data_IF_509781466348
#
_entry.id   IF_509781466348
#
_cell.length_a   1.000
_cell.length_b   1.000
_cell.length_c   1.000
_cell.angle_alpha   90.00
_cell.angle_beta   90.00
_cell.angle_gamma   90.00
#
_symmetry.space_group_name_H-M   'P 1'
#
loop_
_entity.id
_entity.type
_entity.pdbx_description
1 polymer ?
#
# COMPACT_ATOMS: atom_id res chain seq x y z
N UNK A 1 0.09 0.02 -15.71
CA UNK A 1 0.99 -0.87 -14.71
C UNK A 1 1.99 -0.11 -14.49
N UNK A 2 2.68 -0.30 -13.41
CA UNK A 2 4.09 0.69 -13.08
C UNK A 2 4.84 -0.64 -12.31
N UNK A 3 6.24 -1.43 -13.12
CA UNK A 3 6.80 -1.80 -12.76
C UNK A 3 8.22 -1.40 -12.36
N UNK A 4 8.72 -1.33 -11.24
CA UNK A 4 10.22 -0.95 -10.76
C UNK A 4 10.86 -2.07 -10.17
N UNK A 5 12.43 -2.15 -11.07
CA UNK A 5 12.84 -3.30 -11.18
C UNK A 5 14.21 -3.32 -11.15
N UNK A 6 15.00 -4.20 -10.22
CA UNK A 6 16.45 -4.40 -11.08
C UNK A 6 17.36 -2.92 -9.92
N UNK A 7 18.44 -2.04 -10.60
CA UNK A 7 18.94 -0.91 -9.54
C UNK A 7 17.95 0.23 -9.54
N UNK A 8 16.42 0.60 -9.99
CA UNK A 8 15.65 1.50 -10.11
C UNK A 8 15.58 1.90 -8.22
N UNK A 9 16.02 3.16 -8.19
CA UNK A 9 15.67 3.58 -6.55
C UNK A 9 15.69 5.12 -6.46
N UNK A 10 14.83 5.06 -5.35
CA UNK A 10 14.37 6.61 -4.81
C UNK A 10 13.07 7.10 -6.05
N UNK A 11 12.24 6.15 -6.25
CA UNK A 11 11.29 6.27 -7.26
C UNK A 11 9.95 7.24 -6.37
N UNK A 12 9.44 8.27 -6.57
CA UNK A 12 8.44 8.84 -6.07
C UNK A 12 7.08 8.25 -7.18
N UNK A 13 5.97 7.92 -6.67
CA UNK A 13 4.70 7.63 -7.35
C UNK A 13 3.66 8.43 -6.80
N UNK A 14 2.97 9.49 -7.09
CA UNK A 14 2.30 10.13 -6.41
C UNK A 14 0.74 11.13 -7.34
N UNK A 15 -0.14 11.30 -6.58
CA UNK A 15 -1.26 11.85 -7.27
C UNK A 15 -2.05 11.02 -8.40
N UNK A 16 -1.79 9.79 -8.86
CA UNK A 16 -2.54 9.62 -9.54
C UNK A 16 -3.62 8.29 -9.45
N UNK A 17 -4.29 8.41 -10.22
CA UNK A 17 -5.64 7.83 -10.35
C UNK A 17 -5.80 6.10 -11.25
N UNK A 18 -4.97 5.01 -10.42
CA UNK A 18 -4.77 4.04 -11.04
C UNK A 18 -5.69 2.53 -10.96
N UNK A 19 -6.89 2.90 -11.77
CA UNK A 19 -8.52 1.91 -11.70
C UNK A 19 -8.04 0.98 -12.86
N UNK A 20 -9.38 -0.03 -12.51
CA UNK A 20 -9.90 -0.70 -13.12
C UNK A 20 -8.91 -1.69 -14.60
N UNK A 21 -7.98 -2.21 -13.03
CA UNK A 21 -6.61 -3.99 -13.55
C UNK A 21 -6.68 -4.46 -12.84
N UNK A 22 -5.96 -5.77 -13.30
CA UNK A 22 -6.22 -6.66 -12.24
C UNK A 22 -4.73 -6.68 -11.28
N UNK A 23 -3.43 -6.00 -11.84
CA UNK A 23 -1.98 -6.31 -11.25
C UNK A 23 -1.53 -4.61 -11.29
N UNK A 24 -1.60 -4.11 -10.51
CA UNK A 24 -1.28 -2.24 -10.62
C UNK A 24 0.35 -2.24 -10.37
N UNK A 25 0.67 -2.30 -9.68
CA UNK A 25 2.19 -2.35 -9.09
C UNK A 25 3.08 -3.12 -8.75
N UNK A 26 4.36 -3.19 -9.09
CA UNK A 26 5.68 -4.24 -8.70
C UNK A 26 6.58 -3.20 -8.64
N UNK A 27 7.06 -3.74 -7.41
CA UNK A 27 8.57 -3.25 -7.10
C UNK A 27 9.46 -4.41 -6.38
N UNK A 28 9.98 -5.04 -7.41
CA UNK A 28 11.15 -6.36 -8.03
C UNK A 28 9.88 -7.21 -8.60
N UNK A 29 10.51 -8.17 -9.68
CA UNK A 29 9.85 -8.67 -10.42
C UNK A 29 9.92 -10.15 -9.86
N UNK A 30 10.89 -10.65 -9.90
CA UNK A 30 11.21 -11.69 -9.26
C UNK A 30 11.83 -11.46 -7.66
N UNK A 31 11.52 -12.81 -7.39
CA UNK A 31 12.19 -13.34 -5.97
C UNK A 31 13.74 -13.05 -5.50
N UNK A 32 14.39 -13.22 -6.89
CA UNK A 32 15.94 -12.57 -6.89
C UNK A 32 16.34 -11.51 -7.02
N UNK A 33 15.18 -10.97 -7.45
CA UNK A 33 15.70 -9.27 -7.69
C UNK A 33 15.34 -8.72 -6.56
N UNK A 34 16.46 -9.05 -5.91
CA UNK A 34 17.19 -8.34 -4.37
C UNK A 34 17.61 -6.89 -4.15
N UNK A 35 17.52 -6.52 -5.16
CA UNK A 35 18.16 -5.01 -5.48
C UNK A 35 17.53 -4.11 -4.50
N UNK A 36 18.17 -3.49 -3.42
CA UNK A 36 17.82 -2.45 -2.56
C UNK A 36 16.96 -1.38 -2.90
N UNK A 37 15.85 -1.28 -3.27
CA UNK A 37 15.19 -0.39 -3.58
C UNK A 37 14.06 0.81 -2.79
N UNK A 38 14.23 2.20 -2.61
CA UNK A 38 13.68 3.06 -1.76
C UNK A 38 12.13 3.12 -3.03
N UNK A 39 10.75 3.42 -2.02
CA UNK A 39 9.85 3.79 -3.09
C UNK A 39 8.98 4.39 -2.63
N UNK A 40 8.49 5.66 -2.86
CA UNK A 40 7.29 6.07 -2.09
C UNK A 40 6.45 6.75 -3.15
N UNK A 41 5.02 5.97 -2.45
CA UNK A 41 3.47 5.78 -3.37
C UNK A 41 2.89 6.70 -2.23
N UNK A 42 2.59 8.11 -2.52
CA UNK A 42 2.11 9.16 -1.70
C UNK A 42 0.46 9.79 -2.49
N UNK A 43 -0.64 9.87 -1.86
CA UNK A 43 -1.83 10.44 -2.22
C UNK A 43 -2.64 9.64 -4.07
N UNK A 44 -1.86 8.59 -3.71
CA UNK A 44 -2.05 7.70 -5.04
C UNK A 44 -4.08 7.26 -5.02
N UNK A 45 -5.17 7.57 -5.96
CA UNK A 45 -5.88 6.59 -5.87
C UNK A 45 -5.81 5.50 -6.43
N UNK A 46 -6.44 4.15 -5.51
CA UNK A 46 -6.53 2.91 -6.76
C UNK A 46 -7.50 2.37 -6.45
N UNK A 47 -8.85 2.28 -7.61
CA UNK A 47 -9.57 2.56 -7.33
C UNK A 47 -10.49 1.14 -8.29
N UNK A 48 -11.17 0.11 -8.19
CA UNK A 48 -11.69 -1.21 -8.67
C UNK A 48 -10.33 -1.95 -9.53
N UNK A 49 -9.48 -2.56 -8.50
CA UNK A 49 -8.09 -2.90 -8.58
C UNK A 49 -8.37 -4.42 -8.41
N UNK A 50 -7.49 -5.56 -9.05
CA UNK A 50 -7.45 -6.93 -8.65
C UNK A 50 -6.48 -6.54 -7.40
N UNK A 51 -5.22 -6.40 -7.40
CA UNK A 51 -3.80 -6.52 -6.52
C UNK A 51 -2.71 -6.00 -6.58
N UNK A 52 -1.87 -6.06 -6.21
CA UNK A 52 -0.50 -5.52 -6.21
C UNK A 52 -0.31 -3.87 -6.29
N UNK A 53 -0.80 -3.11 -4.82
CA UNK A 53 -1.48 -1.86 -4.55
C UNK A 53 -0.17 -1.08 -3.36
N UNK A 54 0.79 -1.65 -3.91
CA UNK A 54 1.93 -2.48 -4.29
C UNK A 54 2.52 -3.66 -4.12
N UNK A 55 2.84 -4.59 -4.81
CA UNK A 55 3.82 -5.75 -4.47
C UNK A 55 4.37 -5.82 -4.41
N UNK A 56 5.31 -5.59 -3.52
CA UNK A 56 6.92 -5.48 -2.98
C UNK A 56 7.16 -6.91 -2.47
N UNK A 57 8.83 -7.03 -3.56
CA UNK A 57 10.06 -7.67 -2.62
C UNK A 57 11.63 -7.03 -2.43
N UNK A 58 11.56 -7.52 -1.07
CA UNK A 58 12.71 -6.77 -1.03
C UNK A 58 12.97 -5.20 -0.59
N UNK A 59 13.58 -4.85 -0.14
CA UNK A 59 13.97 -3.18 -0.64
C UNK A 59 12.79 -2.20 0.38
N UNK A 60 12.82 -1.44 0.91
CA UNK A 60 11.99 -0.30 1.23
C UNK A 60 10.82 0.38 0.62
N UNK A 61 9.72 0.55 1.10
CA UNK A 61 8.78 1.38 0.91
C UNK A 61 7.73 2.52 1.98
N UNK A 62 7.56 3.86 1.38
CA UNK A 62 6.91 4.21 1.94
C UNK A 62 5.02 4.41 1.49
N UNK A 63 4.29 4.01 2.01
CA UNK A 63 3.35 4.71 1.52
C UNK A 63 2.21 5.31 1.89
N UNK A 64 2.15 6.51 1.79
CA UNK A 64 1.72 7.77 2.75
C UNK A 64 0.19 8.31 2.12
N UNK A 65 -0.70 8.69 2.50
CA UNK A 65 -2.31 8.92 2.16
C UNK A 65 -2.43 8.60 1.08
N UNK A 66 -2.45 7.24 0.57
CA UNK A 66 -2.95 6.81 -0.39
C UNK A 66 -4.72 6.24 -0.02
N UNK A 67 -6.02 6.31 -1.05
CA UNK A 67 -6.92 5.64 -1.08
C UNK A 67 -7.06 4.58 -1.95
N UNK A 68 -7.44 3.53 -1.28
CA UNK A 68 -7.64 2.22 -1.39
C UNK A 68 -9.00 1.80 -1.91
N UNK A 69 -9.61 1.87 -2.69
CA UNK A 69 -11.09 1.61 -3.28
C UNK A 69 -11.14 0.33 -3.58
N UNK A 70 -12.16 -0.49 -3.05
CA UNK A 70 -12.71 -1.68 -4.32
C UNK A 70 -11.37 -2.70 -4.80
N UNK A 71 -10.53 -2.86 -3.79
CA UNK A 71 -9.67 -3.87 -3.92
C UNK A 71 -9.57 -5.38 -3.75
N UNK A 72 -10.30 -5.90 -4.90
CA UNK A 72 -10.60 -7.29 -4.97
C UNK A 72 -10.11 -8.80 -4.61
N UNK A 73 -8.61 -8.56 -4.64
CA UNK A 73 -7.59 -9.78 -4.39
C UNK A 73 -6.58 -9.83 -3.02
N UNK A 74 -6.37 -8.78 -3.07
CA UNK A 74 -5.01 -8.39 -2.03
C UNK A 74 -4.59 -7.07 -2.49
N UNK A 75 -4.80 -5.92 -1.18
CA UNK A 75 -3.61 -4.24 -1.26
C UNK A 75 -2.17 -4.58 -1.00
N UNK A 76 -1.44 -4.17 -0.46
CA UNK A 76 -0.05 -3.88 -0.25
C UNK A 76 0.08 -5.30 0.14
N UNK A 77 1.21 -6.21 -0.66
CA UNK A 77 1.53 -7.14 -0.18
C UNK A 77 3.17 -6.86 -0.32
N UNK A 78 3.71 -7.70 1.02
CA UNK A 78 5.25 -7.25 1.39
C UNK A 78 5.70 -8.53 1.49
N UNK A 79 6.69 -8.84 0.57
CA UNK A 79 7.74 -10.25 0.14
C UNK A 79 8.93 -10.00 0.68
N UNK A 80 9.29 -10.99 0.95
CA UNK A 80 11.07 -11.72 0.32
C UNK A 80 12.00 -10.51 1.67
N UNK A 81 11.43 -10.30 2.83
CA UNK A 81 12.14 -9.85 3.94
C UNK A 81 12.20 -7.85 3.03
N UNK A 82 10.83 -7.81 2.19
CA UNK A 82 10.90 -6.03 2.20
C UNK A 82 10.21 -5.51 3.57
N UNK A 83 10.47 -4.09 3.72
CA UNK A 83 9.29 -3.40 4.54
C UNK A 83 8.93 -2.52 4.36
N UNK A 84 7.75 -2.11 4.68
CA UNK A 84 6.72 -0.46 3.91
C UNK A 84 6.12 -0.08 5.19
N UNK A 85 6.78 0.84 5.52
CA UNK A 85 6.26 2.17 6.11
C UNK A 85 4.61 2.80 5.27
N UNK A 86 3.48 1.81 5.98
CA UNK A 86 2.02 2.48 5.59
C UNK A 86 1.47 3.38 6.67
N UNK A 87 1.10 4.46 6.32
CA UNK A 87 0.88 5.61 6.57
C UNK A 87 -0.01 6.57 6.38
N UNK A 88 -1.35 6.90 7.42
CA UNK A 88 -2.55 7.51 7.04
C UNK A 88 -2.87 7.24 5.70
N UNK A 89 -3.13 6.17 5.05
CA UNK A 89 -3.50 5.44 4.57
C UNK A 89 -5.41 5.45 4.34
N UNK A 90 -6.34 5.74 3.61
CA UNK A 90 -7.64 4.75 3.86
C UNK A 90 -8.10 4.08 2.81
N UNK A 91 -8.73 3.08 3.67
CA UNK A 91 -9.24 1.79 3.33
C UNK A 91 -10.41 1.61 2.98
N UNK A 92 -11.47 1.11 1.88
CA UNK A 92 -12.60 1.34 1.81
C UNK A 92 -12.85 -0.15 0.81
N UNK A 93 -13.63 -1.17 1.65
CA UNK A 93 -14.23 -2.28 0.65
C UNK A 93 -12.77 -3.26 -0.37
N UNK A 94 -11.68 -3.43 0.78
CA UNK A 94 -10.61 -3.90 0.32
C UNK A 94 -10.56 -5.65 0.91
N UNK A 95 -10.41 -6.69 0.28
CA UNK A 95 -10.22 -7.45 0.47
C UNK A 95 -8.73 -7.66 0.98
N UNK A 96 -7.93 -8.15 1.95
CA UNK A 96 -6.55 -8.62 2.29
C UNK A 96 -5.65 -7.31 2.29
N UNK A 97 -6.36 -5.93 2.82
CA UNK A 97 -5.34 -5.09 2.78
C UNK A 97 -3.70 -4.21 2.61
N UNK A 98 -3.62 -5.16 3.83
CA UNK A 98 -2.10 -5.58 3.72
C UNK A 98 -1.75 -6.90 4.19
N UNK A 99 -0.48 -7.19 3.72
CA UNK A 99 -0.70 -8.93 3.21
C UNK A 99 1.04 -9.25 3.04
N UNK A 100 1.61 -10.81 3.59
CA UNK A 100 2.55 -11.61 2.45
C UNK A 100 1.98 -12.80 2.20
N UNK A 101 1.48 -12.47 0.78
CA UNK A 101 0.75 -13.97 0.54
C UNK A 101 1.48 -14.60 -1.03
N UNK A 102 1.16 -15.61 -1.32
CA UNK A 102 1.65 -16.63 -2.29
C UNK A 102 3.52 -15.92 -2.37
N UNK A 103 4.29 -16.26 -1.34
CA UNK A 103 5.49 -15.78 -1.38
C UNK A 103 6.11 -16.95 -0.61
N UNK A 104 7.49 -17.20 -0.88
CA UNK A 104 8.45 -18.21 -0.26
C UNK A 104 8.86 -17.73 1.39
N UNK A 105 9.00 -16.23 1.47
CA UNK A 105 9.10 -15.51 2.58
C UNK A 105 8.34 -14.44 2.74
N UNK A 106 8.00 -13.63 3.84
CA UNK A 106 7.24 -12.93 4.95
C UNK A 106 7.77 -11.47 4.14
N UNK A 107 7.12 -10.40 4.25
CA UNK A 107 7.66 -9.16 4.53
C UNK A 107 7.56 -8.30 5.67
N UNK A 108 7.93 -7.05 6.01
CA UNK A 108 7.61 -6.45 7.40
C UNK A 108 7.01 -5.03 6.68
N UNK A 109 5.73 -4.72 7.89
CA UNK A 109 5.21 -3.78 8.19
C UNK A 109 5.23 -3.10 8.93
N UNK A 110 5.41 -1.44 8.85
CA UNK A 110 4.79 -0.85 9.98
C UNK A 110 3.39 0.13 9.80
N UNK A 111 2.65 -0.29 10.49
CA UNK A 111 1.00 0.64 10.43
C UNK A 111 0.97 1.72 11.01
N UNK A 112 0.79 3.02 11.05
CA UNK A 112 0.46 4.00 11.70
C UNK A 112 -0.94 4.70 10.74
N UNK A 113 -1.07 5.59 11.70
CA UNK A 113 -2.49 6.15 11.69
C UNK A 113 -3.63 5.80 10.06
N UNK A 114 -3.71 4.94 10.00
CA UNK A 114 -4.76 4.11 8.65
C UNK A 114 -5.93 4.19 9.40
N UNK A 115 -6.67 4.30 8.66
CA UNK A 115 -8.36 4.18 9.28
C UNK A 115 -8.47 2.92 10.01
N UNK A 116 -7.91 2.17 9.73
CA UNK A 116 -7.67 0.87 10.99
C UNK A 116 -6.58 0.32 11.65
N UNK A 117 -6.89 0.38 12.61
CA UNK A 117 -6.19 0.06 13.92
C UNK A 117 -5.98 -1.26 14.27
N UNK A 118 -6.91 -2.41 14.43
CA UNK A 118 -6.79 -3.30 14.48
C UNK A 118 -8.17 -4.41 13.73
N UNK A 119 -7.19 -5.48 13.69
CA UNK A 119 -8.09 -6.81 13.25
C UNK A 119 -9.54 -6.93 13.68
N UNK A 120 -10.12 -6.52 14.99
CA UNK A 120 -10.62 -6.72 15.87
C UNK A 120 -12.19 -5.88 15.16
N UNK A 121 -11.73 -4.53 14.85
CA UNK A 121 -12.69 -3.78 14.12
C UNK A 121 -13.12 -4.25 12.71
N UNK A 122 -12.47 -4.53 11.89
CA UNK A 122 -12.63 -5.51 10.96
C UNK A 122 -13.47 -6.93 11.11
N UNK A 123 -13.64 -7.58 12.37
CA UNK A 123 -14.21 -8.87 12.51
C UNK A 123 -15.67 -8.34 13.13
N UNK A 124 -15.44 -7.36 13.69
CA UNK A 124 -17.04 -6.59 14.39
C UNK A 124 -17.90 -5.88 13.00
N UNK A 125 -17.63 -6.17 11.83
CA UNK A 125 -18.60 -5.68 10.77
C UNK A 125 -18.26 -4.20 10.39
N UNK A 126 -17.06 -4.26 10.47
CA UNK A 126 -16.58 -2.53 10.10
C UNK A 126 -17.12 -1.72 9.14
N UNK A 127 -17.68 -0.79 9.50
CA UNK A 127 -18.31 0.12 8.24
C UNK A 127 -17.09 0.74 7.19
N UNK A 128 -15.76 0.41 6.99
CA UNK A 128 -15.16 0.54 6.03
C UNK A 128 -15.04 -0.90 5.02
N UNK A 129 -15.64 -1.68 4.59
CA UNK A 129 -16.13 -3.05 4.37
C UNK A 129 -14.37 -3.99 4.50
N UNK A 130 -13.86 -3.98 4.96
CA UNK A 130 -12.13 -4.68 4.76
C UNK A 130 -12.87 -6.32 5.67
N UNK A 131 -12.19 -7.00 4.57
CA UNK A 131 -12.09 -8.52 4.80
C UNK A 131 -11.01 -8.99 4.90
N UNK A 132 -10.83 -10.18 5.27
CA UNK A 132 -9.55 -11.11 4.77
C UNK A 132 -10.30 -12.48 4.32
N UNK A 133 -9.22 -12.92 3.69
CA UNK A 133 -9.46 -14.83 2.97
C UNK A 133 -8.87 -14.94 4.11
N UNK A 134 -9.06 -17.01 3.99
CA UNK A 134 -7.97 -18.01 4.48
C UNK A 134 -6.86 -18.03 3.85
N UNK A 135 -5.80 -16.90 2.95
CA UNK A 135 -4.55 -16.69 2.97
C UNK A 135 -4.91 -17.50 1.35
N UNK A 136 -3.43 -18.13 0.97
CA UNK A 136 -3.12 -18.20 -0.72
C UNK A 136 -2.25 -19.53 -0.38
N UNK A 137 -2.18 -19.93 -2.24
CA UNK A 137 -0.95 -21.29 -1.75
C UNK A 137 0.65 -20.89 -1.58
N UNK A 138 0.78 -20.06 -0.66
CA UNK A 138 2.49 -19.30 -0.44
C UNK A 138 2.61 -20.17 0.96
N UNK A 139 3.95 -20.23 0.71
CA UNK A 139 4.09 -21.25 2.09
C UNK A 139 4.53 -20.22 3.39
N UNK A 140 3.96 -18.96 2.99
CA UNK A 140 4.46 -17.94 4.18
C UNK A 140 2.77 -17.20 3.84
N UNK A 141 2.15 -16.89 4.67
CA UNK A 141 0.66 -15.63 4.79
C UNK A 141 0.97 -15.15 6.37
N UNK A 142 1.09 -13.92 5.86
CA UNK A 142 0.36 -12.51 6.72
C UNK A 142 -0.66 -11.75 6.43
N UNK A 143 -1.42 -11.53 7.79
CA UNK A 143 -2.79 -11.30 6.82
C UNK A 143 -3.13 -10.60 7.85
N UNK A 144 -2.25 -10.57 8.77
CA UNK A 144 -2.82 -9.56 10.37
C UNK A 144 -2.65 -7.68 10.12
N UNK A 145 -3.51 -7.21 10.79
CA UNK A 145 -4.11 -5.95 10.68
C UNK A 145 -2.64 -5.47 11.61
N UNK A 146 -2.03 -5.82 11.77
CA UNK A 146 -0.89 -5.31 13.15
C UNK A 146 0.38 -4.76 12.46
N UNK A 147 1.37 -4.05 13.10
CA UNK A 147 2.48 -3.81 12.70
C UNK A 147 3.52 -5.02 12.86
N UNK A 148 4.28 -5.48 12.26
CA UNK A 148 4.63 -6.71 12.04
C UNK A 148 6.72 -6.21 12.53
N UNK A 149 6.85 -4.96 12.13
CA UNK A 149 8.20 -4.82 12.61
C UNK A 149 8.36 -3.08 12.40
N UNK A 150 9.20 -2.56 13.46
CA UNK A 150 9.10 -0.59 13.24
C UNK A 150 9.79 -0.59 11.61
N UNK A 151 9.83 0.22 10.98
CA UNK A 151 10.30 0.67 9.95
C UNK A 151 11.82 0.96 10.31
N UNK A 152 12.56 0.51 9.54
CA UNK A 152 14.46 0.48 10.25
C UNK A 152 15.06 1.63 9.57
N UNK A 153 14.58 1.90 8.34
CA UNK A 153 15.22 3.25 7.61
C UNK A 153 14.65 4.67 7.73
N UNK A 154 15.75 5.60 8.15
CA UNK A 154 15.48 6.83 7.92
C UNK A 154 14.88 6.95 6.52
N UNK A 155 13.90 8.55 6.09
CA UNK A 155 12.89 8.40 4.65
C UNK A 155 13.82 9.25 3.75
N UNK A 156 14.87 9.77 4.25
CA UNK A 156 15.78 10.82 3.84
C UNK A 156 15.17 12.14 3.26
N UNK A 157 13.91 12.13 3.71
CA UNK A 157 13.01 13.36 3.52
C UNK A 157 12.10 14.10 4.38
N UNK A 158 12.10 15.14 5.04
CA UNK A 158 11.05 15.76 5.40
C UNK A 158 9.01 15.38 5.08
N UNK A 159 8.34 15.24 5.48
CA UNK A 159 7.10 15.26 5.66
C UNK A 159 5.93 15.34 6.70
N UNK A 160 4.64 16.00 6.42
CA UNK A 160 3.63 16.02 7.38
C UNK A 160 2.67 14.88 6.76
N UNK A 161 2.16 13.92 7.49
CA UNK A 161 0.73 12.78 7.21
C UNK A 161 -0.60 14.02 7.42
N UNK A 162 -1.01 14.00 6.06
CA UNK A 162 -2.42 14.26 6.13
C UNK A 162 -3.53 13.35 7.04
N UNK A 163 -4.42 13.92 7.80
CA UNK A 163 -5.71 12.55 8.05
C UNK A 163 -6.25 12.18 7.06
N UNK A 164 -6.06 10.55 7.66
CA UNK A 164 -6.80 9.71 6.40
C UNK A 164 -8.36 10.23 6.01
N UNK A 165 -9.17 11.08 6.79
CA UNK A 165 -10.32 11.41 6.87
C UNK A 165 -10.24 11.99 5.23
N UNK A 166 -9.39 13.53 5.69
CA UNK A 166 -8.97 14.13 4.20
C UNK A 166 -8.61 13.72 3.07
N UNK A 167 -7.67 12.21 3.03
CA UNK A 167 -7.49 11.62 2.01
C UNK A 167 -9.16 10.98 1.81
N UNK A 168 -9.84 10.66 2.01
CA UNK A 168 -11.24 10.04 1.94
C UNK A 168 -12.03 11.24 1.01
N UNK A 169 -12.09 12.40 2.11
CA UNK A 169 -12.59 13.66 1.61
C UNK A 169 -12.02 13.84 -0.27
N UNK A 170 -11.33 14.29 -0.18
CA UNK A 170 -10.57 15.05 -0.79
C UNK A 170 -9.71 14.30 -2.64
N UNK A 171 -9.21 13.37 -2.27
CA UNK A 171 -8.21 12.71 -3.28
C UNK A 171 -9.09 12.20 -4.73
N UNK A 172 -10.24 12.08 -4.39
CA UNK A 172 -10.70 12.17 -6.04
C UNK A 172 -10.70 13.25 -6.46
N UNK A 173 -10.87 14.41 -5.93
CA UNK A 173 -10.48 15.56 -6.86
C UNK A 173 -8.90 15.66 -7.28
N UNK A 174 -7.99 15.63 -6.34
CA UNK A 174 -6.35 15.81 -6.78
C UNK A 174 -5.68 15.08 -6.94
N UNK A 175 -5.99 13.66 -7.29
CA UNK A 175 -5.41 13.02 -8.26
C UNK A 175 -5.79 12.14 -9.48
N UNK A 176 -4.62 12.58 -10.79
CA UNK A 176 -5.09 11.86 -12.13
C UNK A 176 -4.57 12.86 -13.24
N UNK A 177 -4.73 12.07 -14.09
CA UNK A 177 -4.62 12.82 -15.38
C UNK A 177 -5.48 14.17 -15.40
N UNK A 178 -4.91 15.18 -15.65
CA UNK A 178 -6.22 16.43 -16.09
C UNK A 178 -6.76 17.33 -15.10
N UNK A 179 -6.46 16.86 -13.71
CA UNK A 179 -6.24 17.30 -12.37
C UNK A 179 -5.36 18.90 -11.63
N UNK A 180 -4.14 19.04 -12.92
CA UNK A 180 -3.08 19.84 -12.86
C UNK A 180 -2.48 19.67 -11.26
N UNK A 181 -1.34 20.77 -11.48
CA UNK A 181 -0.75 20.04 -10.08
C UNK A 181 -1.91 20.62 -7.93
N UNK A 182 -2.78 20.23 -8.13
CA UNK A 182 -3.41 20.61 -7.21
C UNK A 182 -2.67 19.44 -6.06
N UNK A 183 -2.65 19.92 -5.03
CA UNK A 183 -2.45 19.33 -3.82
C UNK A 183 -3.52 18.94 -2.91
N UNK A 184 -3.61 17.78 -2.28
CA UNK A 184 -4.62 17.83 -0.91
C UNK A 184 -4.67 18.78 -0.09
N UNK A 185 -5.55 19.74 0.16
CA UNK A 185 -5.61 20.17 1.31
C UNK A 185 -6.92 20.20 1.87
N UNK A 186 -5.98 19.72 3.00
CA UNK A 186 -6.98 19.35 4.49
C UNK A 186 -7.37 20.41 5.12
N UNK A 187 -8.53 20.66 5.62
CA UNK A 187 -9.25 22.05 6.44
C UNK A 187 -8.79 21.50 7.86
#
# INVERSE_FOLDING_TARGET
>A
MIDIKKGADNVTISYNYLHDHHKVSLNGYTDDDDAVRHVTFHHNLFENVGSRTPLQRHGYSHLLNNYFYKVLVSGINVRMGGYSLIEANYFETVLNPVTARDSSAIGYWDLRNNNLATKADVSAGNAFGITWDAGSSGTVNATDWTTTAAFPEALGYSYTADPFQCVHDGLRAAAGAGKGLVTLKCK
#
